data_IF_022767307737
#
_entry.id   IF_022767307737
#
_cell.length_a   1.000
_cell.length_b   1.000
_cell.length_c   1.000
_cell.angle_alpha   90.00
_cell.angle_beta   90.00
_cell.angle_gamma   90.00
#
_symmetry.space_group_name_H-M   'P 1'
#
loop_
_entity.id
_entity.type
_entity.pdbx_description
1 polymer ?
2 branched ?
3 non-polymer ?
4 water ?
#
# COMPACT_ATOMS: atom_id res chain seq x y z
N UNK A 1 2.95 -0.22 -41.64
CA UNK A 1 3.83 0.93 -41.48
C UNK A 1 3.97 1.27 -40.01
N UNK A 2 5.12 1.82 -39.63
CA UNK A 2 5.26 2.34 -38.28
C UNK A 2 4.12 3.30 -37.98
N UNK A 3 3.56 3.17 -36.78
CA UNK A 3 2.70 4.22 -36.27
C UNK A 3 3.52 5.49 -36.10
N UNK A 4 2.82 6.62 -36.06
CA UNK A 4 3.52 7.90 -35.98
C UNK A 4 4.15 8.13 -34.61
N UNK A 5 5.32 8.77 -34.63
CA UNK A 5 5.96 9.19 -33.38
C UNK A 5 5.03 10.16 -32.64
N UNK A 6 4.87 9.93 -31.33
CA UNK A 6 3.99 10.73 -30.49
C UNK A 6 2.50 10.40 -30.55
N UNK A 7 2.09 9.44 -31.39
CA UNK A 7 0.65 9.16 -31.57
C UNK A 7 -0.01 8.58 -30.34
N UNK A 8 0.75 8.02 -29.40
CA UNK A 8 0.22 7.54 -28.12
C UNK A 8 0.65 8.40 -26.94
N UNK A 9 1.14 9.62 -27.19
CA UNK A 9 1.75 10.39 -26.09
C UNK A 9 0.74 10.73 -24.99
N UNK A 10 -0.50 11.09 -25.36
CA UNK A 10 -1.49 11.42 -24.34
C UNK A 10 -1.82 10.21 -23.47
N UNK A 11 -1.99 9.04 -24.08
CA UNK A 11 -2.26 7.83 -23.32
C UNK A 11 -1.10 7.50 -22.40
N UNK A 12 0.13 7.70 -22.89
CA UNK A 12 1.33 7.46 -22.09
C UNK A 12 1.32 8.32 -20.81
N UNK A 13 1.03 9.61 -20.95
CA UNK A 13 0.98 10.50 -19.80
C UNK A 13 -0.08 10.06 -18.79
N UNK A 14 -1.24 9.64 -19.29
CA UNK A 14 -2.32 9.23 -18.38
C UNK A 14 -1.89 8.03 -17.55
N UNK A 15 -1.38 6.99 -18.20
CA UNK A 15 -0.93 5.84 -17.42
C UNK A 15 0.31 6.18 -16.60
N UNK A 16 1.18 7.03 -17.12
CA UNK A 16 2.36 7.41 -16.35
C UNK A 16 2.01 8.15 -15.02
N UNK A 17 0.88 8.89 -14.94
CA UNK A 17 0.51 9.47 -13.65
C UNK A 17 0.38 8.37 -12.59
N UNK A 18 -0.29 7.25 -12.96
CA UNK A 18 -0.47 6.14 -12.04
C UNK A 18 0.87 5.49 -11.71
N UNK A 19 1.75 5.30 -12.70
CA UNK A 19 3.08 4.78 -12.41
C UNK A 19 3.82 5.67 -11.42
N UNK A 20 3.79 6.99 -11.65
CA UNK A 20 4.50 7.90 -10.76
C UNK A 20 3.95 7.87 -9.35
N UNK A 21 2.65 7.57 -9.20
CA UNK A 21 2.08 7.45 -7.86
C UNK A 21 2.73 6.31 -7.10
N UNK A 22 3.14 5.23 -7.77
CA UNK A 22 3.82 4.12 -7.10
C UNK A 22 5.26 4.44 -6.72
N UNK A 23 5.82 5.51 -7.28
CA UNK A 23 7.18 5.93 -6.97
C UNK A 23 7.22 7.06 -5.96
N UNK A 24 6.07 7.57 -5.55
CA UNK A 24 6.04 8.73 -4.69
C UNK A 24 6.44 8.37 -3.26
N UNK A 25 6.88 9.37 -2.52
CA UNK A 25 7.23 9.21 -1.11
C UNK A 25 6.02 8.71 -0.33
N UNK A 26 6.23 7.66 0.53
CA UNK A 26 5.18 7.10 1.36
C UNK A 26 5.06 7.81 2.69
N UNK A 27 3.87 7.72 3.29
CA UNK A 27 3.67 8.22 4.65
C UNK A 27 4.28 7.29 5.68
N UNK A 28 4.41 7.84 6.88
CA UNK A 28 4.83 7.11 8.05
C UNK A 28 3.62 6.62 8.84
N UNK A 29 3.83 5.58 9.62
CA UNK A 29 2.78 5.05 10.50
C UNK A 29 2.69 5.94 11.74
N UNK A 30 1.51 6.48 12.09
CA UNK A 30 1.40 7.29 13.30
C UNK A 30 1.76 6.49 14.54
N UNK A 31 2.40 7.18 15.50
CA UNK A 31 2.86 6.58 16.75
C UNK A 31 2.43 7.48 17.89
N UNK A 32 2.24 6.89 19.06
CA UNK A 32 1.92 7.66 20.27
C UNK A 32 2.95 7.42 21.36
N UNK A 33 3.84 8.39 21.55
CA UNK A 33 4.73 8.39 22.70
C UNK A 33 3.96 8.52 24.02
N UNK A 34 2.92 9.36 24.04
CA UNK A 34 2.09 9.50 25.25
C UNK A 34 1.58 8.15 25.72
N UNK A 35 1.07 7.31 24.82
CA UNK A 35 0.47 6.07 25.29
C UNK A 35 1.55 5.16 25.86
N UNK A 36 2.72 5.10 25.22
CA UNK A 36 3.83 4.33 25.78
C UNK A 36 4.19 4.81 27.19
N UNK A 37 4.33 6.13 27.36
CA UNK A 37 4.78 6.67 28.63
C UNK A 37 3.74 6.42 29.72
N UNK A 38 2.45 6.64 29.41
CA UNK A 38 1.40 6.35 30.38
C UNK A 38 1.39 4.87 30.73
N UNK A 39 1.55 4.01 29.73
CA UNK A 39 1.57 2.56 29.97
C UNK A 39 2.70 2.19 30.93
N UNK A 40 3.89 2.73 30.69
CA UNK A 40 5.03 2.45 31.57
C UNK A 40 4.80 2.94 33.00
N UNK A 41 4.20 4.14 33.17
CA UNK A 41 3.93 4.65 34.51
C UNK A 41 2.90 3.76 35.22
N UNK A 42 1.85 3.35 34.50
CA UNK A 42 0.82 2.51 35.11
C UNK A 42 1.37 1.13 35.43
N UNK A 43 2.23 0.61 34.55
CA UNK A 43 2.92 -0.65 34.81
C UNK A 43 3.70 -0.55 36.11
N UNK A 44 4.45 0.54 36.28
CA UNK A 44 5.30 0.70 37.45
C UNK A 44 4.47 0.87 38.72
N UNK A 45 3.41 1.67 38.64
CA UNK A 45 2.51 1.85 39.78
C UNK A 45 1.82 0.54 40.12
N UNK A 46 1.35 -0.18 39.11
CA UNK A 46 0.69 -1.45 39.35
C UNK A 46 1.61 -2.48 39.98
N UNK A 47 2.90 -2.47 39.62
CA UNK A 47 3.86 -3.36 40.26
C UNK A 47 4.20 -2.86 41.66
N UNK A 48 4.45 -1.56 41.79
CA UNK A 48 4.93 -1.00 43.07
C UNK A 48 4.01 -1.38 44.22
N UNK A 49 2.69 -1.38 44.01
CA UNK A 49 1.79 -1.59 45.14
C UNK A 49 1.65 -3.06 45.50
N UNK A 50 2.27 -3.97 44.75
CA UNK A 50 2.13 -5.38 45.08
C UNK A 50 3.10 -5.82 46.18
N UNK A 51 4.06 -4.99 46.56
CA UNK A 51 4.92 -5.32 47.68
C UNK A 51 6.38 -5.47 47.34
N UNK A 52 7.24 -5.37 48.36
CA UNK A 52 8.68 -5.46 48.13
C UNK A 52 9.09 -6.79 47.52
N UNK A 53 8.39 -7.87 47.85
CA UNK A 53 8.82 -9.19 47.37
C UNK A 53 8.55 -9.34 45.88
N UNK A 54 7.33 -9.04 45.44
CA UNK A 54 7.03 -9.13 44.01
C UNK A 54 7.86 -8.11 43.23
N UNK A 55 8.03 -6.91 43.79
CA UNK A 55 8.83 -5.90 43.11
C UNK A 55 10.25 -6.41 42.91
N UNK A 56 10.88 -6.89 43.99
CA UNK A 56 12.26 -7.38 43.89
C UNK A 56 12.37 -8.51 42.88
N UNK A 57 11.44 -9.46 42.93
CA UNK A 57 11.50 -10.60 42.03
C UNK A 57 11.32 -10.17 40.57
N UNK A 58 10.30 -9.34 40.30
CA UNK A 58 10.06 -8.85 38.94
C UNK A 58 11.28 -8.13 38.37
N UNK A 59 11.91 -7.28 39.17
CA UNK A 59 13.12 -6.63 38.70
C UNK A 59 14.22 -7.66 38.49
N UNK A 60 14.39 -8.59 39.43
CA UNK A 60 15.38 -9.65 39.27
C UNK A 60 15.23 -10.33 37.92
N UNK A 61 13.99 -10.59 37.51
CA UNK A 61 13.68 -11.45 36.36
C UNK A 61 13.15 -10.65 35.17
N UNK A 62 13.36 -9.33 35.14
CA UNK A 62 12.75 -8.51 34.10
C UNK A 62 13.20 -8.89 32.69
N UNK A 63 14.40 -9.47 32.53
CA UNK A 63 14.86 -9.90 31.22
C UNK A 63 14.37 -11.29 30.83
N UNK A 64 13.88 -12.06 31.79
CA UNK A 64 13.39 -13.41 31.53
C UNK A 64 12.02 -13.35 30.86
N UNK A 65 11.67 -14.46 30.21
CA UNK A 65 10.32 -14.68 29.73
C UNK A 65 9.52 -15.40 30.81
N UNK A 66 8.18 -15.26 30.79
CA UNK A 66 7.32 -15.81 31.86
C UNK A 66 7.69 -17.27 32.09
N UNK A 67 7.95 -18.03 31.03
CA UNK A 67 8.45 -19.42 31.12
C UNK A 67 9.97 -19.37 31.35
N UNK A 71 8.55 -21.76 39.97
CA UNK A 71 7.56 -21.69 41.06
C UNK A 71 8.14 -20.89 42.22
N UNK A 72 9.47 -20.85 42.35
CA UNK A 72 10.12 -20.05 43.40
C UNK A 72 9.97 -18.55 43.11
N UNK A 73 9.73 -18.19 41.85
CA UNK A 73 9.53 -16.76 41.50
C UNK A 73 8.12 -16.34 41.94
N UNK A 74 7.96 -15.40 42.90
CA UNK A 74 6.65 -14.93 43.48
C UNK A 74 5.87 -14.10 42.44
N UNK A 75 6.55 -13.61 41.43
CA UNK A 75 5.94 -12.86 40.34
C UNK A 75 4.96 -13.72 39.54
N UNK A 76 5.15 -15.05 39.52
CA UNK A 76 4.23 -15.93 38.80
C UNK A 76 2.85 -15.99 39.46
N UNK A 77 2.76 -15.64 40.74
CA UNK A 77 1.45 -15.55 41.39
C UNK A 77 0.78 -14.21 41.11
N UNK A 78 1.57 -13.14 40.90
CA UNK A 78 1.00 -11.82 40.64
C UNK A 78 0.78 -11.54 39.16
N UNK A 79 1.46 -12.27 38.28
CA UNK A 79 1.36 -12.03 36.85
C UNK A 79 1.25 -13.35 36.11
N UNK A 80 0.70 -13.27 34.91
CA UNK A 80 0.63 -14.39 33.98
C UNK A 80 1.50 -14.08 32.77
N UNK A 81 1.58 -15.04 31.86
CA UNK A 81 2.26 -14.77 30.59
C UNK A 81 1.61 -13.61 29.88
N UNK A 82 0.28 -13.47 30.04
CA UNK A 82 -0.46 -12.39 29.40
C UNK A 82 0.02 -11.03 29.91
N UNK A 83 0.10 -10.86 31.22
CA UNK A 83 0.39 -9.57 31.84
C UNK A 83 1.85 -9.42 32.21
N UNK A 84 2.67 -10.44 31.98
CA UNK A 84 4.09 -10.35 32.25
C UNK A 84 4.76 -9.18 31.51
N UNK A 85 4.44 -8.87 30.26
CA UNK A 85 4.97 -7.64 29.66
C UNK A 85 4.69 -6.41 30.51
N UNK A 86 3.58 -6.37 31.25
CA UNK A 86 3.31 -5.25 32.14
C UNK A 86 4.37 -5.18 33.24
N UNK A 87 4.54 -6.29 33.97
CA UNK A 87 5.61 -6.36 34.98
C UNK A 87 6.98 -5.99 34.40
N UNK A 88 7.29 -6.46 33.19
CA UNK A 88 8.59 -6.16 32.60
C UNK A 88 8.76 -4.66 32.39
N UNK A 89 7.72 -4.02 31.83
CA UNK A 89 7.74 -2.57 31.68
C UNK A 89 7.83 -1.89 33.02
N UNK A 90 7.08 -2.39 34.02
CA UNK A 90 7.11 -1.77 35.33
C UNK A 90 8.44 -1.95 36.04
N UNK A 91 9.02 -3.15 35.90
CA UNK A 91 10.34 -3.40 36.49
C UNK A 91 11.40 -2.48 35.89
N UNK A 92 11.31 -2.20 34.59
CA UNK A 92 12.30 -1.33 33.97
C UNK A 92 12.27 0.07 34.58
N UNK A 93 11.08 0.60 34.91
CA UNK A 93 11.00 1.90 35.56
C UNK A 93 11.51 1.84 36.99
N UNK A 94 11.06 0.85 37.77
CA UNK A 94 11.43 0.76 39.17
C UNK A 94 12.86 0.32 39.37
N UNK A 95 13.58 0.00 38.30
CA UNK A 95 14.99 -0.31 38.35
C UNK A 95 15.85 0.78 37.72
N UNK A 96 15.27 1.93 37.42
CA UNK A 96 16.02 3.00 36.77
C UNK A 96 16.72 3.92 37.79
N UNK A 100 12.73 4.05 40.53
CA UNK A 100 12.88 5.50 40.58
C UNK A 100 12.22 6.10 41.81
N UNK A 101 12.79 7.21 42.28
CA UNK A 101 12.22 7.96 43.39
C UNK A 101 10.91 8.63 43.03
N UNK A 102 10.53 8.65 41.75
CA UNK A 102 9.26 9.27 41.36
C UNK A 102 8.07 8.47 41.87
N UNK A 103 8.23 7.16 42.01
CA UNK A 103 7.19 6.28 42.48
C UNK A 103 7.24 6.10 43.99
N UNK A 104 7.99 6.98 44.69
CA UNK A 104 8.13 6.89 46.13
C UNK A 104 6.78 6.84 46.82
N UNK A 105 5.86 7.75 46.44
CA UNK A 105 4.52 7.72 47.00
C UNK A 105 3.92 6.31 46.91
N UNK A 106 4.10 5.60 45.79
CA UNK A 106 3.50 4.25 45.59
C UNK A 106 4.30 3.16 46.30
N UNK A 107 5.62 3.28 46.38
CA UNK A 107 6.53 2.29 47.03
C UNK A 107 6.63 2.58 48.52
N UNK A 109 4.32 4.10 50.44
CA UNK A 109 3.16 4.20 51.35
C UNK A 109 2.46 2.84 51.41
N UNK A 110 1.40 2.71 52.19
CA UNK A 110 0.70 1.42 52.40
C UNK A 110 -0.76 1.56 51.95
N UNK A 111 -1.36 0.51 51.37
CA UNK A 111 -2.71 0.60 50.82
C UNK A 111 -3.54 -0.61 51.24
N UNK A 112 -4.86 -0.41 51.35
CA UNK A 112 -5.80 -1.50 51.62
C UNK A 112 -5.87 -2.46 50.45
N UNK A 113 -6.38 -3.67 50.73
CA UNK A 113 -6.68 -4.60 49.65
C UNK A 113 -7.63 -3.97 48.65
N UNK A 114 -8.61 -3.21 49.14
CA UNK A 114 -9.57 -2.54 48.26
C UNK A 114 -8.88 -1.45 47.44
N UNK A 115 -8.10 -0.59 48.10
CA UNK A 115 -7.35 0.43 47.37
C UNK A 115 -6.50 -0.20 46.28
N UNK A 116 -5.84 -1.30 46.59
CA UNK A 116 -5.03 -1.99 45.59
C UNK A 116 -5.89 -2.53 44.46
N UNK A 117 -7.07 -3.08 44.79
CA UNK A 117 -8.01 -3.49 43.75
C UNK A 117 -8.33 -2.35 42.82
N UNK A 118 -8.76 -1.22 43.38
CA UNK A 118 -9.19 -0.10 42.54
C UNK A 118 -8.02 0.43 41.71
N UNK A 119 -6.83 0.46 42.29
CA UNK A 119 -5.68 0.89 41.50
C UNK A 119 -5.48 -0.02 40.31
N UNK A 120 -5.65 -1.34 40.50
CA UNK A 120 -5.37 -2.26 39.41
C UNK A 120 -6.45 -2.22 38.34
N UNK A 121 -7.68 -1.82 38.69
CA UNK A 121 -8.67 -1.55 37.66
C UNK A 121 -8.16 -0.51 36.68
N UNK A 122 -7.56 0.56 37.20
CA UNK A 122 -7.06 1.64 36.36
C UNK A 122 -5.82 1.21 35.58
N UNK A 123 -4.89 0.50 36.23
CA UNK A 123 -3.70 0.06 35.50
C UNK A 123 -4.05 -0.96 34.43
N UNK A 124 -5.00 -1.86 34.70
CA UNK A 124 -5.45 -2.79 33.67
C UNK A 124 -6.13 -2.04 32.51
N UNK A 125 -6.89 -1.00 32.84
CA UNK A 125 -7.54 -0.21 31.80
C UNK A 125 -6.51 0.49 30.93
N UNK A 126 -5.43 1.01 31.54
CA UNK A 126 -4.38 1.67 30.76
C UNK A 126 -3.65 0.64 29.89
N UNK A 127 -3.43 -0.55 30.42
CA UNK A 127 -2.83 -1.58 29.60
C UNK A 127 -3.73 -1.94 28.40
N UNK A 128 -5.05 -1.91 28.60
CA UNK A 128 -5.96 -2.16 27.49
C UNK A 128 -5.85 -1.09 26.41
N UNK A 129 -5.70 0.18 26.82
CA UNK A 129 -5.48 1.26 25.85
C UNK A 129 -4.25 0.98 24.99
N UNK A 130 -3.13 0.66 25.64
CA UNK A 130 -1.90 0.33 24.91
C UNK A 130 -2.12 -0.83 23.95
N UNK A 131 -2.78 -1.89 24.40
CA UNK A 131 -3.06 -3.01 23.53
C UNK A 131 -3.88 -2.59 22.32
N UNK A 132 -4.92 -1.78 22.53
CA UNK A 132 -5.74 -1.30 21.42
C UNK A 132 -4.94 -0.39 20.50
N UNK A 133 -4.05 0.45 21.06
CA UNK A 133 -3.17 1.27 20.23
C UNK A 133 -2.34 0.38 19.32
N UNK A 134 -1.81 -0.72 19.85
CA UNK A 134 -1.02 -1.62 19.01
C UNK A 134 -1.89 -2.32 17.95
N UNK A 135 -3.13 -2.68 18.28
CA UNK A 135 -3.97 -3.38 17.30
C UNK A 135 -4.34 -2.49 16.10
N UNK A 136 -4.27 -1.17 16.24
CA UNK A 136 -4.67 -0.29 15.14
C UNK A 136 -3.89 -0.60 13.87
N UNK A 137 -2.63 -0.99 14.01
CA UNK A 137 -1.80 -1.28 12.85
C UNK A 137 -1.47 -2.78 12.78
N UNK A 138 -2.41 -3.63 13.22
CA UNK A 138 -2.35 -5.08 13.01
C UNK A 138 -3.58 -5.48 12.20
N UNK A 139 -3.47 -5.66 10.88
CA UNK A 139 -2.27 -5.69 10.07
C UNK A 139 -1.72 -4.30 9.76
N UNK A 140 -0.43 -4.31 9.44
CA UNK A 140 0.35 -3.10 9.21
C UNK A 140 -0.11 -2.41 7.92
N UNK A 141 -0.62 -1.19 8.05
CA UNK A 141 -1.19 -0.50 6.91
C UNK A 141 -0.14 0.04 5.94
N UNK A 142 1.06 0.37 6.41
CA UNK A 142 2.11 0.73 5.46
C UNK A 142 2.45 -0.45 4.54
N UNK A 143 2.54 -1.67 5.09
CA UNK A 143 2.79 -2.82 4.22
C UNK A 143 1.62 -3.09 3.28
N UNK A 144 0.38 -2.90 3.74
CA UNK A 144 -0.73 -3.03 2.80
C UNK A 144 -0.67 -1.99 1.68
N UNK A 145 -0.30 -0.76 2.03
CA UNK A 145 -0.14 0.29 1.02
C UNK A 145 0.91 -0.11 -0.01
N UNK A 146 2.07 -0.56 0.47
CA UNK A 146 3.18 -0.90 -0.41
C UNK A 146 2.77 -2.03 -1.34
N UNK A 147 2.06 -3.02 -0.77
CA UNK A 147 1.61 -4.14 -1.58
C UNK A 147 0.59 -3.76 -2.62
N UNK A 148 -0.35 -2.87 -2.27
CA UNK A 148 -1.31 -2.42 -3.28
C UNK A 148 -0.62 -1.71 -4.42
N UNK A 149 0.37 -0.88 -4.11
CA UNK A 149 1.06 -0.14 -5.16
C UNK A 149 1.90 -1.08 -6.03
N UNK A 150 2.61 -2.01 -5.41
CA UNK A 150 3.35 -3.02 -6.16
C UNK A 150 2.42 -3.88 -7.03
N UNK A 151 1.27 -4.30 -6.46
CA UNK A 151 0.29 -5.07 -7.22
C UNK A 151 -0.21 -4.31 -8.45
N UNK A 152 -0.41 -3.00 -8.30
CA UNK A 152 -0.85 -2.13 -9.39
C UNK A 152 0.10 -2.19 -10.56
N UNK A 153 1.40 -2.28 -10.27
CA UNK A 153 2.41 -2.19 -11.32
C UNK A 153 2.61 -3.52 -12.01
N UNK A 154 2.61 -4.61 -11.24
CA UNK A 154 3.05 -5.92 -11.70
C UNK A 154 1.97 -7.00 -11.70
N UNK A 155 0.85 -6.77 -11.05
CA UNK A 155 -0.13 -7.81 -10.77
C UNK A 155 0.02 -8.30 -9.33
N UNK A 156 -1.07 -8.87 -8.79
CA UNK A 156 -1.11 -9.18 -7.37
C UNK A 156 -0.01 -10.17 -6.99
N UNK A 157 0.71 -9.87 -5.91
CA UNK A 157 1.78 -10.72 -5.42
C UNK A 157 2.99 -10.86 -6.32
N UNK A 158 3.08 -10.09 -7.41
CA UNK A 158 4.17 -10.21 -8.37
C UNK A 158 5.16 -9.06 -8.23
N UNK A 159 6.37 -9.30 -8.71
CA UNK A 159 7.45 -8.32 -8.73
C UNK A 159 7.87 -8.06 -10.17
N UNK A 160 8.84 -7.17 -10.36
CA UNK A 160 9.35 -6.91 -11.70
C UNK A 160 10.00 -8.15 -12.29
N UNK A 161 10.73 -8.89 -11.46
CA UNK A 161 11.44 -10.08 -11.93
C UNK A 161 10.49 -11.20 -12.30
N UNK A 162 9.36 -11.35 -11.58
CA UNK A 162 8.33 -12.36 -11.90
C UNK A 162 7.60 -12.10 -13.21
N UNK A 163 7.69 -10.89 -13.74
CA UNK A 163 6.85 -10.51 -14.87
C UNK A 163 7.76 -10.11 -16.03
N UNK A 164 8.86 -10.85 -16.16
CA UNK A 164 9.89 -10.55 -17.16
C UNK A 164 9.55 -10.99 -18.58
N UNK A 165 8.58 -11.88 -18.78
CA UNK A 165 8.31 -12.41 -20.11
C UNK A 165 6.82 -12.47 -20.41
N UNK A 166 6.48 -12.20 -21.65
CA UNK A 166 5.07 -12.26 -22.04
C UNK A 166 4.65 -13.72 -22.13
N UNK A 167 3.36 -13.99 -22.01
CA UNK A 167 2.86 -15.37 -22.06
C UNK A 167 3.18 -16.10 -23.35
N UNK A 168 3.22 -17.41 -23.25
CA UNK A 168 3.41 -18.26 -24.42
C UNK A 168 2.11 -18.35 -25.18
N UNK A 169 2.20 -18.42 -26.51
CA UNK A 169 1.09 -18.86 -27.35
C UNK A 169 0.12 -17.79 -27.85
N UNK A 170 0.30 -16.53 -27.49
CA UNK A 170 -0.56 -15.48 -28.00
C UNK A 170 0.15 -14.64 -29.06
N UNK A 171 -0.65 -13.82 -29.73
CA UNK A 171 -0.18 -12.85 -30.72
C UNK A 171 -0.26 -11.47 -30.10
N UNK A 172 0.33 -10.52 -30.82
CA UNK A 172 0.23 -9.12 -30.40
C UNK A 172 -1.23 -8.70 -30.26
N UNK A 173 -2.07 -9.09 -31.24
CA UNK A 173 -3.48 -8.77 -31.20
C UNK A 173 -4.17 -9.43 -30.01
N UNK A 174 -3.98 -10.73 -29.81
CA UNK A 174 -4.69 -11.42 -28.73
C UNK A 174 -4.27 -10.87 -27.38
N UNK A 175 -3.01 -10.48 -27.24
CA UNK A 175 -2.52 -9.95 -25.98
C UNK A 175 -2.91 -8.50 -25.74
N UNK A 176 -2.89 -7.65 -26.76
CA UNK A 176 -3.10 -6.22 -26.53
C UNK A 176 -4.49 -5.72 -26.87
N UNK A 177 -5.20 -6.37 -27.78
CA UNK A 177 -6.50 -5.90 -28.20
C UNK A 177 -7.05 -6.70 -29.36
N UNK A 178 -8.01 -7.57 -29.09
CA UNK A 178 -8.58 -8.43 -30.13
C UNK A 178 -9.41 -7.65 -31.16
N UNK A 179 -9.73 -8.35 -32.23
CA UNK A 179 -10.60 -7.76 -33.25
C UNK A 179 -11.92 -7.28 -32.64
N UNK A 180 -12.45 -8.03 -31.69
CA UNK A 180 -13.66 -7.63 -30.99
C UNK A 180 -13.36 -6.43 -30.08
N UNK A 181 -13.95 -5.27 -30.42
CA UNK A 181 -13.66 -3.98 -29.80
C UNK A 181 -14.24 -3.76 -28.40
N UNK A 182 -14.76 -4.84 -27.80
CA UNK A 182 -15.24 -4.82 -26.43
C UNK A 182 -14.57 -5.84 -25.52
N UNK A 183 -13.74 -6.74 -26.06
CA UNK A 183 -13.31 -7.92 -25.32
C UNK A 183 -12.08 -7.67 -24.43
N UNK A 184 -11.14 -6.85 -24.88
CA UNK A 184 -9.94 -6.57 -24.11
C UNK A 184 -8.79 -7.51 -24.41
N UNK A 185 -7.57 -6.96 -24.45
CA UNK A 185 -6.38 -7.80 -24.62
C UNK A 185 -6.18 -8.74 -23.46
N UNK A 186 -5.60 -9.91 -23.74
CA UNK A 186 -5.49 -10.91 -22.69
C UNK A 186 -4.50 -10.49 -21.60
N UNK A 187 -3.56 -9.59 -21.89
CA UNK A 187 -2.61 -9.13 -20.88
C UNK A 187 -2.89 -7.70 -20.44
N UNK A 188 -3.95 -7.10 -20.93
CA UNK A 188 -4.26 -5.70 -20.63
C UNK A 188 -5.24 -5.65 -19.46
N UNK A 189 -5.05 -4.66 -18.59
CA UNK A 189 -5.89 -4.48 -17.44
C UNK A 189 -5.56 -5.35 -16.26
N UNK A 190 -4.40 -6.01 -16.28
CA UNK A 190 -3.88 -6.79 -15.18
C UNK A 190 -2.86 -6.02 -14.36
N UNK A 191 -2.02 -5.24 -15.04
CA UNK A 191 -0.89 -4.55 -14.43
C UNK A 191 -0.49 -3.39 -15.32
N UNK A 192 -0.15 -2.27 -14.69
CA UNK A 192 0.25 -1.10 -15.48
C UNK A 192 1.43 -1.44 -16.38
N UNK A 193 2.33 -2.31 -15.90
CA UNK A 193 3.51 -2.66 -16.69
C UNK A 193 3.12 -3.25 -18.03
N UNK A 194 2.16 -4.18 -18.06
CA UNK A 194 1.81 -4.81 -19.32
C UNK A 194 0.96 -3.91 -20.21
N UNK A 195 0.09 -3.09 -19.62
CA UNK A 195 -0.61 -2.08 -20.41
C UNK A 195 0.42 -1.22 -21.16
N UNK A 196 1.44 -0.74 -20.44
CA UNK A 196 2.42 0.15 -21.07
C UNK A 196 3.32 -0.58 -22.05
N UNK A 197 3.57 -1.88 -21.85
CA UNK A 197 4.28 -2.65 -22.87
C UNK A 197 3.45 -2.72 -24.16
N UNK A 198 2.14 -3.00 -24.05
CA UNK A 198 1.31 -3.00 -25.25
C UNK A 198 1.30 -1.62 -25.91
N UNK A 199 1.13 -0.57 -25.10
CA UNK A 199 0.95 0.78 -25.63
C UNK A 199 2.21 1.29 -26.33
N UNK A 200 3.38 1.00 -25.75
CA UNK A 200 4.61 1.68 -26.13
C UNK A 200 5.65 0.75 -26.76
N UNK A 201 5.45 -0.56 -26.70
CA UNK A 201 6.47 -1.49 -27.15
C UNK A 201 6.64 -1.53 -28.66
N UNK A 202 7.77 -2.08 -29.06
CA UNK A 202 8.12 -2.26 -30.47
C UNK A 202 7.25 -3.34 -31.10
N UNK A 203 6.67 -3.04 -32.27
CA UNK A 203 6.02 -4.02 -33.13
C UNK A 203 7.07 -4.62 -34.07
N UNK A 204 6.92 -5.90 -34.41
CA UNK A 204 8.05 -6.63 -34.98
C UNK A 204 8.59 -5.96 -36.25
N UNK A 205 7.74 -5.28 -37.02
CA UNK A 205 8.17 -4.61 -38.25
C UNK A 205 8.56 -3.13 -38.06
N UNK A 206 8.58 -2.61 -36.83
CA UNK A 206 8.92 -1.20 -36.63
C UNK A 206 10.37 -0.94 -37.07
N UNK A 207 10.62 0.29 -37.51
CA UNK A 207 11.87 0.66 -38.17
C UNK A 207 12.49 1.94 -37.62
N UNK A 208 12.13 2.34 -36.40
CA UNK A 208 12.68 3.52 -35.74
C UNK A 208 11.67 4.58 -35.37
N UNK A 209 10.48 4.55 -35.96
CA UNK A 209 9.45 5.54 -35.69
C UNK A 209 8.36 5.01 -34.78
N UNK A 210 7.88 3.78 -35.00
CA UNK A 210 6.81 3.25 -34.18
C UNK A 210 7.24 3.06 -32.74
N UNK A 211 8.54 2.84 -32.50
CA UNK A 211 9.05 2.70 -31.15
C UNK A 211 8.96 4.01 -30.38
N UNK A 212 8.68 5.12 -31.06
CA UNK A 212 8.45 6.40 -30.43
C UNK A 212 6.97 6.80 -30.37
N UNK A 213 6.06 5.84 -30.59
CA UNK A 213 4.63 6.12 -30.39
C UNK A 213 4.37 6.86 -29.07
N UNK A 214 4.95 6.38 -27.96
CA UNK A 214 4.61 6.97 -26.66
C UNK A 214 5.47 8.19 -26.30
N UNK A 215 6.69 8.27 -26.81
CA UNK A 215 7.70 9.14 -26.22
C UNK A 215 8.94 9.03 -27.08
N UNK A 216 9.80 10.05 -27.03
CA UNK A 216 11.05 10.03 -27.78
C UNK A 216 12.12 9.30 -26.97
N UNK A 217 11.92 8.00 -26.83
CA UNK A 217 12.76 7.21 -25.94
C UNK A 217 14.18 7.12 -26.46
N UNK A 218 15.15 7.19 -25.53
CA UNK A 218 16.50 6.75 -25.85
C UNK A 218 17.04 5.92 -24.70
N UNK A 219 17.48 4.68 -24.95
CA UNK A 219 17.37 3.94 -26.22
C UNK A 219 15.91 3.62 -26.56
N UNK A 220 15.67 3.34 -27.83
CA UNK A 220 14.35 2.91 -28.28
C UNK A 220 14.02 1.55 -27.69
N UNK A 221 12.74 1.29 -27.39
CA UNK A 221 12.29 -0.09 -27.15
C UNK A 221 12.75 -0.99 -28.27
N UNK A 222 13.42 -2.09 -27.92
CA UNK A 222 14.12 -2.94 -28.89
C UNK A 222 13.57 -4.37 -29.06
N UNK A 223 12.69 -4.83 -28.19
CA UNK A 223 12.20 -6.20 -28.23
C UNK A 223 10.78 -6.22 -28.80
N UNK A 224 10.60 -6.90 -29.93
CA UNK A 224 9.28 -7.01 -30.54
C UNK A 224 8.32 -7.66 -29.56
N UNK A 225 7.16 -7.03 -29.40
CA UNK A 225 6.10 -7.54 -28.55
C UNK A 225 5.47 -8.72 -29.27
N UNK A 226 5.65 -9.91 -28.73
CA UNK A 226 5.16 -11.15 -29.27
C UNK A 226 5.23 -12.18 -28.15
N UNK A 227 4.73 -13.39 -28.41
CA UNK A 227 4.69 -14.41 -27.36
C UNK A 227 6.09 -14.64 -26.78
N UNK A 228 6.14 -14.88 -25.48
CA UNK A 228 7.35 -15.23 -24.73
C UNK A 228 8.41 -14.12 -24.79
N UNK A 229 8.06 -12.90 -25.19
CA UNK A 229 9.06 -11.86 -25.34
C UNK A 229 9.59 -11.42 -23.98
N UNK A 230 10.92 -11.23 -23.92
CA UNK A 230 11.61 -10.79 -22.70
C UNK A 230 11.67 -9.27 -22.69
N UNK A 231 10.88 -8.63 -21.85
CA UNK A 231 10.54 -7.23 -22.04
C UNK A 231 11.02 -6.33 -20.91
N UNK A 232 11.87 -6.82 -19.99
CA UNK A 232 12.17 -6.01 -18.81
C UNK A 232 13.09 -4.83 -19.13
N UNK A 233 13.96 -4.95 -20.15
CA UNK A 233 14.80 -3.81 -20.52
C UNK A 233 13.94 -2.71 -21.13
N UNK A 234 12.99 -3.11 -21.97
CA UNK A 234 12.09 -2.14 -22.58
C UNK A 234 11.17 -1.53 -21.52
N UNK A 235 10.70 -2.34 -20.56
CA UNK A 235 9.90 -1.81 -19.46
C UNK A 235 10.68 -0.76 -18.67
N UNK A 236 11.95 -1.05 -18.37
CA UNK A 236 12.80 -0.08 -17.65
C UNK A 236 12.80 1.27 -18.37
N UNK A 237 13.05 1.26 -19.67
CA UNK A 237 13.07 2.49 -20.44
C UNK A 237 11.71 3.19 -20.41
N UNK A 238 10.64 2.43 -20.63
CA UNK A 238 9.29 2.99 -20.66
C UNK A 238 8.92 3.59 -19.31
N UNK A 239 9.15 2.88 -18.22
CA UNK A 239 8.72 3.41 -16.93
C UNK A 239 9.59 4.57 -16.50
N UNK A 240 10.86 4.59 -16.91
CA UNK A 240 11.72 5.72 -16.52
C UNK A 240 11.28 7.03 -17.16
N UNK A 241 10.63 6.98 -18.34
CA UNK A 241 10.13 8.20 -18.96
C UNK A 241 8.90 8.78 -18.31
N UNK A 242 8.24 8.03 -17.44
CA UNK A 242 6.97 8.52 -16.90
C UNK A 242 7.13 9.84 -16.14
N UNK A 243 8.27 10.04 -15.45
CA UNK A 243 8.45 11.26 -14.69
C UNK A 243 8.54 12.49 -15.60
N UNK A 244 8.99 12.29 -16.85
CA UNK A 244 9.14 13.37 -17.80
C UNK A 244 7.78 13.86 -18.26
N UNK A 245 6.79 12.97 -18.32
CA UNK A 245 5.50 13.33 -18.90
C UNK A 245 4.38 13.45 -17.87
N UNK A 246 4.57 12.96 -16.63
CA UNK A 246 3.56 13.05 -15.61
C UNK A 246 4.09 13.65 -14.31
N UNK A 247 5.39 13.98 -14.24
CA UNK A 247 5.96 14.61 -13.09
C UNK A 247 5.93 13.77 -11.84
N UNK A 248 5.74 14.45 -10.71
CA UNK A 248 5.91 13.86 -9.37
C UNK A 248 4.68 14.12 -8.51
N UNK A 249 3.53 13.57 -8.87
CA UNK A 249 2.35 13.74 -8.01
C UNK A 249 2.59 13.11 -6.64
N UNK A 250 1.99 13.72 -5.62
CA UNK A 250 2.10 13.19 -4.26
C UNK A 250 1.29 11.93 -4.09
N UNK A 251 1.77 11.02 -3.23
CA UNK A 251 1.00 9.81 -2.89
C UNK A 251 -0.09 10.20 -1.88
N UNK A 252 -1.27 10.49 -2.39
CA UNK A 252 -2.42 10.87 -1.58
C UNK A 252 -3.66 10.21 -2.16
N UNK A 253 -4.71 10.05 -1.36
CA UNK A 253 -5.96 9.53 -1.92
C UNK A 253 -6.54 10.50 -2.92
N UNK A 254 -6.37 11.79 -2.68
CA UNK A 254 -6.76 12.80 -3.66
C UNK A 254 -6.11 12.53 -5.02
N UNK A 255 -4.79 12.34 -5.03
CA UNK A 255 -4.12 12.14 -6.32
C UNK A 255 -4.62 10.87 -7.02
N UNK A 256 -4.81 9.79 -6.26
CA UNK A 256 -5.14 8.50 -6.87
C UNK A 256 -6.49 8.59 -7.56
N UNK A 257 -7.51 9.13 -6.86
CA UNK A 257 -8.84 9.17 -7.46
C UNK A 257 -8.87 10.17 -8.61
N UNK A 258 -8.09 11.25 -8.52
CA UNK A 258 -8.02 12.17 -9.64
C UNK A 258 -7.41 11.48 -10.85
N UNK A 259 -6.35 10.69 -10.64
CA UNK A 259 -5.71 10.00 -11.76
C UNK A 259 -6.65 8.94 -12.35
N UNK A 260 -7.44 8.26 -11.52
CA UNK A 260 -8.33 7.22 -12.04
C UNK A 260 -9.47 7.80 -12.88
N UNK A 261 -10.08 8.90 -12.44
CA UNK A 261 -11.17 9.48 -13.22
C UNK A 261 -10.66 10.03 -14.55
N UNK A 262 -9.44 10.58 -14.59
CA UNK A 262 -8.83 10.96 -15.86
C UNK A 262 -8.63 9.75 -16.77
N UNK A 263 -8.11 8.66 -16.21
CA UNK A 263 -7.96 7.44 -16.99
C UNK A 263 -9.30 6.95 -17.54
N UNK A 264 -10.32 6.84 -16.68
CA UNK A 264 -11.63 6.36 -17.13
C UNK A 264 -12.14 7.15 -18.34
N UNK A 265 -12.14 8.49 -18.26
CA UNK A 265 -12.60 9.28 -19.40
C UNK A 265 -11.69 9.11 -20.60
N UNK A 266 -10.38 9.00 -20.38
CA UNK A 266 -9.48 8.90 -21.51
C UNK A 266 -9.69 7.57 -22.25
N UNK A 267 -9.75 6.46 -21.52
CA UNK A 267 -10.05 5.19 -22.15
C UNK A 267 -11.48 5.13 -22.69
N UNK A 268 -12.41 5.81 -22.01
CA UNK A 268 -13.83 5.63 -22.26
C UNK A 268 -14.33 6.27 -23.53
N UNK A 269 -13.71 7.37 -23.96
CA UNK A 269 -14.18 7.97 -25.22
C UNK A 269 -13.98 6.95 -26.35
N UNK A 270 -15.01 6.60 -27.13
CA UNK A 270 -14.82 5.58 -28.17
C UNK A 270 -13.91 6.06 -29.28
N UNK A 271 -13.17 5.10 -29.83
CA UNK A 271 -12.11 5.37 -30.79
C UNK A 271 -12.33 4.54 -32.06
N UNK A 272 -11.43 4.77 -33.02
CA UNK A 272 -11.60 4.28 -34.38
C UNK A 272 -12.42 5.26 -35.22
N UNK A 273 -12.26 5.13 -36.54
CA UNK A 273 -12.97 6.07 -37.41
C UNK A 273 -14.45 5.77 -37.51
N UNK A 274 -14.95 4.69 -36.92
CA UNK A 274 -16.39 4.51 -36.79
C UNK A 274 -16.83 4.49 -35.33
N UNK A 275 -15.94 4.89 -34.41
CA UNK A 275 -16.24 4.98 -32.98
C UNK A 275 -16.74 3.65 -32.40
N UNK A 276 -16.09 2.56 -32.81
CA UNK A 276 -16.47 1.20 -32.41
C UNK A 276 -15.42 0.51 -31.53
N UNK A 277 -14.34 1.20 -31.17
CA UNK A 277 -13.28 0.64 -30.29
C UNK A 277 -13.51 1.19 -28.89
N UNK A 278 -14.05 0.34 -28.00
CA UNK A 278 -14.46 0.76 -26.68
C UNK A 278 -13.37 0.51 -25.65
N UNK A 279 -13.40 1.33 -24.59
CA UNK A 279 -12.54 1.22 -23.41
C UNK A 279 -11.10 0.84 -23.79
N UNK A 280 -10.50 1.69 -24.63
CA UNK A 280 -9.18 1.43 -25.22
C UNK A 280 -8.28 2.66 -25.08
N UNK A 281 -6.99 2.44 -24.83
CA UNK A 281 -6.02 3.53 -24.85
C UNK A 281 -5.03 3.30 -26.01
N UNK A 282 -4.29 4.35 -26.33
CA UNK A 282 -3.57 4.41 -27.58
C UNK A 282 -4.51 4.72 -28.72
N UNK A 283 -4.03 4.50 -29.95
CA UNK A 283 -4.68 5.03 -31.16
C UNK A 283 -5.03 3.93 -32.16
N UNK A 284 -6.23 3.38 -32.12
CA UNK A 284 -6.66 2.50 -33.21
C UNK A 284 -6.43 3.18 -34.57
N UNK A 285 -5.95 2.41 -35.52
CA UNK A 285 -5.74 2.88 -36.87
C UNK A 285 -6.96 2.54 -37.72
N UNK A 286 -7.34 3.47 -38.58
CA UNK A 286 -8.54 3.32 -39.38
C UNK A 286 -9.76 3.00 -38.52
N UNK A 287 -10.41 1.89 -38.82
CA UNK A 287 -11.59 1.46 -38.08
C UNK A 287 -11.25 0.76 -36.79
N UNK A 288 -10.00 0.31 -36.63
CA UNK A 288 -9.60 -0.51 -35.51
C UNK A 288 -10.00 -1.97 -35.62
N UNK A 289 -10.72 -2.34 -36.70
CA UNK A 289 -11.39 -3.64 -36.76
C UNK A 289 -10.41 -4.81 -36.68
N UNK A 290 -9.16 -4.61 -37.12
CA UNK A 290 -8.17 -5.66 -37.06
C UNK A 290 -7.78 -5.96 -35.61
N UNK A 291 -7.92 -4.99 -34.74
CA UNK A 291 -7.41 -5.12 -33.38
C UNK A 291 -6.08 -4.40 -33.21
N UNK A 292 -5.55 -4.48 -31.99
CA UNK A 292 -4.37 -3.72 -31.59
C UNK A 292 -3.15 -4.53 -31.98
N UNK A 293 -2.78 -4.45 -33.26
CA UNK A 293 -1.68 -5.22 -33.81
C UNK A 293 -0.33 -4.47 -33.71
N UNK A 294 -0.35 -3.22 -33.26
CA UNK A 294 0.85 -2.43 -33.18
C UNK A 294 1.28 -1.80 -34.48
N UNK A 295 0.49 -1.97 -35.55
CA UNK A 295 0.86 -1.57 -36.90
C UNK A 295 0.01 -0.37 -37.32
N UNK A 296 0.64 0.55 -38.07
CA UNK A 296 -0.04 1.72 -38.58
C UNK A 296 -0.36 1.58 -40.06
N UNK A 297 -1.28 2.43 -40.51
CA UNK A 297 -1.55 2.62 -41.92
C UNK A 297 -2.78 1.88 -42.43
N UNK A 298 -3.32 0.95 -41.65
CA UNK A 298 -4.50 0.22 -42.09
C UNK A 298 -5.55 0.29 -40.99
N UNK A 299 -6.13 -0.85 -40.57
CA UNK A 299 -7.19 -0.82 -39.56
C UNK A 299 -6.82 -1.53 -38.26
N UNK A 300 -5.53 -1.51 -37.91
CA UNK A 300 -5.11 -2.11 -36.66
C UNK A 300 -4.80 -1.08 -35.58
N UNK A 301 -3.50 -0.87 -35.35
CA UNK A 301 -3.06 0.24 -34.52
C UNK A 301 -2.30 -0.23 -33.30
N UNK A 302 -1.50 0.68 -32.76
CA UNK A 302 -0.76 0.43 -31.52
C UNK A 302 -1.62 0.96 -30.37
N UNK A 303 -2.34 0.04 -29.73
CA UNK A 303 -3.33 0.36 -28.72
C UNK A 303 -3.31 -0.75 -27.68
N UNK A 304 -3.99 -0.49 -26.56
CA UNK A 304 -4.20 -1.46 -25.49
C UNK A 304 -5.66 -1.37 -25.05
N UNK A 305 -6.40 -2.46 -25.20
CA UNK A 305 -7.85 -2.47 -24.99
C UNK A 305 -8.20 -3.17 -23.68
N UNK A 306 -9.02 -2.52 -22.86
CA UNK A 306 -9.58 -3.10 -21.64
C UNK A 306 -10.87 -3.85 -21.95
N UNK A 307 -11.27 -4.71 -21.00
CA UNK A 307 -12.56 -5.41 -21.11
C UNK A 307 -13.70 -4.43 -20.80
N UNK A 308 -14.55 -4.21 -21.78
CA UNK A 308 -15.61 -3.20 -21.66
C UNK A 308 -16.53 -3.49 -20.48
N UNK A 309 -16.93 -4.76 -20.30
CA UNK A 309 -17.90 -5.06 -19.25
C UNK A 309 -17.29 -4.92 -17.85
N UNK A 310 -16.02 -5.31 -17.67
CA UNK A 310 -15.40 -5.10 -16.38
C UNK A 310 -15.22 -3.61 -16.10
N UNK A 311 -14.81 -2.88 -17.13
CA UNK A 311 -14.64 -1.44 -17.01
C UNK A 311 -15.95 -0.77 -16.58
N UNK A 312 -17.07 -1.15 -17.21
CA UNK A 312 -18.35 -0.55 -16.88
C UNK A 312 -18.80 -0.91 -15.47
N UNK A 313 -18.44 -2.12 -15.02
CA UNK A 313 -18.85 -2.60 -13.71
C UNK A 313 -17.93 -2.12 -12.61
N UNK A 314 -16.75 -1.60 -12.93
CA UNK A 314 -15.81 -1.23 -11.91
C UNK A 314 -15.03 -2.40 -11.35
N UNK A 315 -15.00 -3.53 -12.05
CA UNK A 315 -14.19 -4.67 -11.63
C UNK A 315 -12.90 -4.79 -12.43
N UNK A 316 -12.73 -3.98 -13.48
CA UNK A 316 -11.48 -3.89 -14.20
C UNK A 316 -11.20 -2.45 -14.58
N UNK A 317 -9.94 -2.11 -14.87
CA UNK A 317 -8.74 -2.94 -14.77
C UNK A 317 -8.41 -3.33 -13.33
N UNK A 318 -7.77 -4.48 -13.16
CA UNK A 318 -7.43 -4.95 -11.81
C UNK A 318 -6.54 -3.97 -11.08
N UNK A 319 -5.67 -3.24 -11.79
CA UNK A 319 -4.85 -2.26 -11.07
C UNK A 319 -5.65 -1.05 -10.58
N UNK A 320 -6.81 -0.74 -11.18
CA UNK A 320 -7.67 0.30 -10.63
C UNK A 320 -8.20 -0.10 -9.27
N UNK A 321 -8.55 -1.38 -9.10
CA UNK A 321 -8.97 -1.87 -7.79
C UNK A 321 -7.86 -1.79 -6.75
N UNK A 322 -6.64 -2.18 -7.13
CA UNK A 322 -5.50 -2.02 -6.24
C UNK A 322 -5.23 -0.55 -5.94
N UNK A 323 -5.34 0.33 -6.94
CA UNK A 323 -5.13 1.75 -6.63
C UNK A 323 -6.21 2.28 -5.70
N UNK A 324 -7.44 1.80 -5.84
CA UNK A 324 -8.47 2.23 -4.90
C UNK A 324 -8.18 1.72 -3.50
N UNK A 325 -7.67 0.49 -3.38
CA UNK A 325 -7.29 -0.02 -2.06
C UNK A 325 -6.14 0.80 -1.46
N UNK A 326 -5.17 1.17 -2.27
CA UNK A 326 -4.08 2.05 -1.80
C UNK A 326 -4.64 3.36 -1.25
N UNK A 327 -5.57 3.97 -1.99
CA UNK A 327 -6.24 5.19 -1.55
C UNK A 327 -6.95 4.98 -0.22
N UNK A 328 -7.72 3.91 -0.09
CA UNK A 328 -8.40 3.67 1.19
C UNK A 328 -7.40 3.44 2.33
N UNK A 329 -6.27 2.80 2.05
CA UNK A 329 -5.26 2.62 3.09
C UNK A 329 -4.68 3.95 3.52
N UNK A 330 -4.46 4.87 2.57
CA UNK A 330 -3.97 6.19 2.93
C UNK A 330 -4.99 6.91 3.80
N UNK A 331 -6.28 6.78 3.49
CA UNK A 331 -7.29 7.41 4.33
C UNK A 331 -7.25 6.81 5.73
N UNK A 332 -7.08 5.50 5.82
CA UNK A 332 -7.00 4.82 7.10
C UNK A 332 -5.76 5.21 7.89
N UNK A 333 -4.65 5.47 7.21
CA UNK A 333 -3.46 5.90 7.96
C UNK A 333 -3.66 7.30 8.53
N UNK A 334 -4.28 8.20 7.78
CA UNK A 334 -4.69 9.49 8.35
C UNK A 334 -5.58 9.26 9.57
N UNK A 335 -6.58 8.40 9.41
CA UNK A 335 -7.50 8.12 10.48
C UNK A 335 -6.82 7.55 11.71
N UNK A 336 -5.77 6.75 11.49
CA UNK A 336 -5.02 6.17 12.60
C UNK A 336 -4.50 7.24 13.54
N UNK A 337 -4.04 8.36 12.99
CA UNK A 337 -3.49 9.43 13.84
C UNK A 337 -4.55 10.00 14.76
N UNK A 338 -5.77 10.18 14.24
CA UNK A 338 -6.87 10.68 15.06
C UNK A 338 -7.33 9.62 16.05
N UNK A 339 -7.36 8.35 15.65
CA UNK A 339 -7.74 7.30 16.60
C UNK A 339 -6.74 7.21 17.75
N UNK A 340 -5.44 7.39 17.46
CA UNK A 340 -4.42 7.46 18.51
C UNK A 340 -4.65 8.65 19.44
N UNK A 341 -5.02 9.81 18.90
CA UNK A 341 -5.36 10.95 19.75
C UNK A 341 -6.49 10.62 20.72
N UNK A 342 -7.52 9.93 20.24
CA UNK A 342 -8.62 9.48 21.10
C UNK A 342 -8.09 8.54 22.18
N UNK A 343 -7.28 7.56 21.77
CA UNK A 343 -6.72 6.65 22.76
C UNK A 343 -5.88 7.41 23.77
N UNK A 344 -5.15 8.43 23.33
CA UNK A 344 -4.38 9.25 24.28
C UNK A 344 -5.29 9.95 25.28
N UNK A 345 -6.47 10.38 24.84
CA UNK A 345 -7.40 11.06 25.73
C UNK A 345 -7.85 10.13 26.86
N UNK A 346 -8.20 8.90 26.49
CA UNK A 346 -8.53 7.91 27.50
C UNK A 346 -7.34 7.65 28.44
N UNK A 347 -6.16 7.41 27.88
CA UNK A 347 -4.97 7.14 28.71
C UNK A 347 -4.70 8.28 29.71
N UNK A 348 -4.75 9.52 29.24
CA UNK A 348 -4.39 10.63 30.11
C UNK A 348 -5.46 10.86 31.16
N UNK A 349 -6.73 10.67 30.81
CA UNK A 349 -7.78 10.78 31.81
C UNK A 349 -7.55 9.74 32.92
N UNK A 350 -7.34 8.49 32.53
CA UNK A 350 -7.03 7.43 33.48
C UNK A 350 -5.76 7.73 34.27
N UNK A 351 -4.71 8.18 33.57
CA UNK A 351 -3.45 8.48 34.22
C UNK A 351 -3.61 9.57 35.28
N UNK A 352 -4.48 10.56 35.02
CA UNK A 352 -4.71 11.62 35.99
C UNK A 352 -5.47 11.11 37.20
N UNK A 353 -6.51 10.32 36.94
CA UNK A 353 -7.27 9.72 38.04
C UNK A 353 -6.38 8.85 38.90
N UNK A 354 -5.53 8.04 38.27
CA UNK A 354 -4.60 7.19 39.01
C UNK A 354 -3.61 8.05 39.81
N UNK A 355 -3.13 9.14 39.21
CA UNK A 355 -2.21 10.04 39.90
C UNK A 355 -2.81 10.50 41.22
N UNK A 356 -4.08 10.91 41.19
CA UNK A 356 -4.72 11.41 42.39
C UNK A 356 -4.89 10.37 43.47
N UNK A 357 -4.99 9.09 43.08
CA UNK A 357 -5.18 8.04 44.07
C UNK A 357 -3.94 7.80 44.95
N UNK A 358 -2.77 8.31 44.56
CA UNK A 358 -1.60 8.10 45.41
C UNK A 358 -1.86 8.62 46.83
N UNK A 359 -2.87 9.46 46.99
CA UNK A 359 -3.29 9.97 48.29
C UNK A 359 -4.25 9.00 48.97
N UNK A 360 -5.37 8.69 48.33
CA UNK A 360 -6.27 7.66 48.82
C UNK A 360 -7.42 7.39 47.83
#
# INVERSE_FOLDING_TARGET
ADVAAGSNAESYAVLCTLVQLTKATKPSVPKSKIIDEVYNVAAAIGLAIRGDAVVKNCIDKKDSKYSDLTDSDIAKKAYTERTWPVAQAGAAKLASSGEKEKYASWTHRKYTEKQKLKVHVLTAAISDVKQRADKLNKPDKLAELTGALSNSLYGNGKSNADTATLPAGGSHISMCGPADGTQGGSIVGKALKFDLICLCGKQSADSGTGEKACHEFSPLPATAIAENAAINADWATIEQGCKTVAGAPSLTPESIHAALQAFYRHAGVPKGNTRNRYTTVGAPAGSGATGCDGIGGSNGGKCAAYNKAQFEAGTGPYWATQMKAAAETLVELRGQEQKLAALEAEALALNSTLDGMQHD
#
